data_IF_197875072561
#
_entry.id   IF_197875072561
#
_cell.length_a   1.000
_cell.length_b   1.000
_cell.length_c   1.000
_cell.angle_alpha   90.00
_cell.angle_beta   90.00
_cell.angle_gamma   90.00
#
_symmetry.space_group_name_H-M   'P 1'
#
loop_
_entity.id
_entity.type
_entity.pdbx_description
1 polymer ?
#
# COMPACT_ATOMS: atom_id res chain seq x y z
N UNK A 1 -8.81 10.61 -39.77
CA UNK A 1 -7.96 10.16 -38.66
C UNK A 1 -8.99 10.48 -37.32
N UNK A 2 -9.66 9.19 -36.66
CA UNK A 2 -10.27 9.42 -35.83
C UNK A 2 -9.95 10.22 -34.56
N UNK A 3 -10.90 11.90 -33.89
CA UNK A 3 -10.45 12.41 -32.95
C UNK A 3 -10.42 11.92 -31.47
N UNK A 4 -11.10 10.54 -31.38
CA UNK A 4 -11.09 9.31 -30.28
C UNK A 4 -10.33 9.18 -30.22
N UNK A 5 -8.85 8.81 -31.13
CA UNK A 5 -7.45 8.04 -30.58
C UNK A 5 -6.96 9.32 -30.31
N UNK A 6 -6.84 10.34 -30.47
CA UNK A 6 -5.89 11.07 -29.56
C UNK A 6 -6.16 10.92 -28.32
N UNK A 7 -7.23 11.23 -27.81
CA UNK A 7 -7.46 11.25 -26.13
C UNK A 7 -6.99 9.57 -26.00
N UNK A 8 -7.21 8.46 -26.58
CA UNK A 8 -7.15 7.28 -26.42
C UNK A 8 -5.57 7.08 -26.07
N UNK A 9 -4.43 7.85 -26.88
CA UNK A 9 -3.42 7.81 -27.32
C UNK A 9 -2.71 8.28 -25.94
N UNK A 10 -3.75 9.44 -25.22
CA UNK A 10 -2.60 10.26 -24.51
C UNK A 10 -2.77 9.62 -22.90
N UNK A 11 -4.17 8.35 -22.99
CA UNK A 11 -4.89 7.61 -21.92
C UNK A 11 -4.17 6.58 -21.94
N UNK A 12 -3.17 5.84 -22.77
CA UNK A 12 -2.71 4.79 -22.96
C UNK A 12 -0.83 4.86 -22.51
N UNK A 13 -0.59 6.23 -23.06
CA UNK A 13 0.69 7.00 -22.41
C UNK A 13 1.23 7.00 -20.55
N UNK A 14 0.12 7.06 -20.50
CA UNK A 14 0.14 7.58 -18.65
C UNK A 14 0.32 5.71 -17.90
N UNK A 15 -0.12 5.01 -18.16
CA UNK A 15 0.16 3.75 -17.76
C UNK A 15 1.44 2.33 -18.11
N UNK A 16 2.12 3.37 -18.89
CA UNK A 16 3.24 2.81 -19.02
C UNK A 16 4.04 2.40 -17.19
N UNK A 17 4.67 1.21 -17.05
CA UNK A 17 5.04 0.86 -15.68
C UNK A 17 6.17 1.47 -15.50
N UNK A 18 5.87 2.49 -14.39
CA UNK A 18 7.05 3.02 -13.52
C UNK A 18 7.44 1.36 -12.92
N UNK A 19 8.22 0.95 -13.32
CA UNK A 19 9.20 -0.17 -12.13
C UNK A 19 9.64 0.69 -11.35
N UNK A 20 8.77 1.23 -10.73
CA UNK A 20 9.46 1.97 -9.23
C UNK A 20 9.78 0.57 -8.50
N UNK A 21 10.65 -0.28 -8.42
CA UNK A 21 11.61 -0.55 -7.38
C UNK A 21 11.59 0.13 -6.13
N UNK A 22 10.46 0.44 -5.61
CA UNK A 22 10.67 0.85 -3.88
C UNK A 22 9.63 0.65 -3.30
N UNK A 23 9.51 0.33 -1.74
CA UNK A 23 8.36 -0.36 -1.13
C UNK A 23 7.53 1.14 -0.77
N UNK A 24 7.82 2.28 -1.49
CA UNK A 24 7.19 3.78 -1.35
C UNK A 24 5.54 3.75 -0.91
N UNK A 25 4.74 2.36 -1.33
CA UNK A 25 3.51 2.12 -1.02
C UNK A 25 3.24 1.51 0.18
N UNK A 26 4.36 1.04 0.77
CA UNK A 26 3.61 0.05 2.41
C UNK A 26 4.64 0.57 3.05
N UNK A 27 2.99 0.58 4.16
CA UNK A 27 2.75 1.03 5.32
C UNK A 27 3.11 0.07 6.59
N UNK A 28 2.95 0.57 7.83
CA UNK A 28 3.54 -0.32 8.60
C UNK A 28 2.57 0.42 10.12
N UNK A 29 1.54 0.69 9.84
CA UNK A 29 0.67 1.46 10.75
C UNK A 29 -0.76 0.78 10.96
N UNK A 30 0.27 -1.19 11.20
CA UNK A 30 -1.19 -2.02 11.16
C UNK A 30 -1.78 -2.26 12.54
N UNK A 31 -1.21 -1.35 13.54
CA UNK A 31 -1.66 -1.24 15.01
C UNK A 31 -0.98 -0.41 15.76
N UNK A 32 -2.45 0.28 16.81
CA UNK A 32 -1.31 1.79 17.32
C UNK A 32 -0.25 1.35 18.26
N UNK A 33 -0.40 -0.12 19.07
CA UNK A 33 0.94 -0.25 19.71
C UNK A 33 2.65 -0.53 18.67
N UNK A 34 1.97 -1.10 17.31
CA UNK A 34 2.95 -1.07 16.81
C UNK A 34 3.82 0.52 16.20
N UNK A 35 2.63 1.09 15.67
CA UNK A 35 2.88 2.36 15.94
C UNK A 35 3.76 2.96 16.72
N UNK A 36 3.55 2.91 18.26
CA UNK A 36 4.34 3.07 18.95
C UNK A 36 5.25 2.74 19.33
N UNK A 37 5.55 1.42 18.83
CA UNK A 37 7.13 0.96 18.66
C UNK A 37 8.06 0.83 17.51
N UNK A 38 7.83 1.85 16.69
CA UNK A 38 8.21 2.09 15.28
C UNK A 38 8.11 0.94 14.62
N UNK A 39 7.06 -0.14 14.63
CA UNK A 39 6.66 -1.05 13.76
C UNK A 39 7.21 -2.70 14.08
N UNK A 40 8.46 -2.34 15.38
CA UNK A 40 9.13 -3.42 15.97
C UNK A 40 7.96 -4.33 17.35
N UNK A 41 7.33 -5.56 16.45
CA UNK A 41 6.25 -5.92 16.89
C UNK A 41 6.20 -7.16 16.76
N UNK A 42 7.29 -7.58 16.35
CA UNK A 42 7.02 -9.11 15.71
C UNK A 42 6.99 -9.99 16.37
N UNK A 43 6.85 -9.94 18.30
CA UNK A 43 6.74 -10.92 19.44
C UNK A 43 5.93 -10.78 20.66
N UNK A 44 5.21 -9.77 19.97
CA UNK A 44 3.88 -9.78 21.38
C UNK A 44 3.03 -10.94 21.48
N UNK A 45 2.96 -10.54 23.06
CA UNK A 45 2.53 -11.51 23.39
C UNK A 45 0.61 -11.26 23.69
N UNK A 46 -0.15 -12.58 23.54
CA UNK A 46 -1.26 -12.34 23.57
C UNK A 46 -2.17 -11.31 22.40
N UNK A 47 -1.63 -11.26 21.69
CA UNK A 47 -1.64 -10.10 20.56
C UNK A 47 -2.21 -10.54 19.07
N UNK A 48 -3.42 -9.97 18.93
CA UNK A 48 -4.34 -11.25 17.64
C UNK A 48 -3.57 -10.13 16.31
N UNK A 49 -3.08 -8.84 16.77
CA UNK A 49 -2.17 -7.66 15.53
C UNK A 49 -1.15 -8.62 15.17
N UNK A 50 -1.01 -9.54 15.53
CA UNK A 50 -0.02 -10.62 15.44
C UNK A 50 0.10 -11.28 13.96
N UNK A 51 -1.38 -11.46 13.66
CA UNK A 51 -2.02 -12.10 12.39
C UNK A 51 -1.14 -11.11 10.97
N UNK A 52 -0.88 -9.48 11.16
CA UNK A 52 -0.19 -8.54 10.48
C UNK A 52 1.45 -8.46 10.69
N UNK A 53 1.81 -8.13 11.34
CA UNK A 53 3.47 -8.19 12.16
C UNK A 53 4.21 -9.51 11.85
N UNK A 54 3.48 -10.66 12.73
CA UNK A 54 4.62 -12.12 12.37
C UNK A 54 2.89 -12.66 12.48
N UNK A 55 2.82 -13.64 11.57
CA UNK A 55 2.15 -14.60 11.86
C UNK A 55 2.28 -16.19 12.89
N UNK A 56 3.67 -16.38 12.84
CA UNK A 56 3.81 -17.61 13.45
C UNK A 56 3.64 -17.03 14.82
N UNK A 57 3.84 -15.54 15.55
CA UNK A 57 3.70 -15.14 16.81
C UNK A 57 2.21 -15.32 17.33
N UNK A 58 1.25 -15.95 16.61
CA UNK A 58 -0.23 -15.64 16.58
C UNK A 58 -0.46 -17.20 17.61
N UNK A 59 0.81 -18.17 17.90
CA UNK A 59 1.41 -19.44 18.76
C UNK A 59 1.11 -18.69 20.26
N UNK A 60 1.21 -17.68 20.33
CA UNK A 60 1.17 -16.89 21.42
C UNK A 60 0.07 -16.40 22.68
N UNK A 61 -0.80 -16.31 21.50
CA UNK A 61 -2.15 -16.25 22.14
C UNK A 61 -3.11 -17.22 22.42
N UNK A 62 -3.66 -16.99 23.51
CA UNK A 62 -3.97 -17.59 24.92
C UNK A 62 -5.69 -17.91 24.44
N UNK A 63 -6.27 -18.71 24.11
CA UNK A 63 -7.85 -18.91 23.84
C UNK A 63 -8.47 -18.59 22.57
N UNK A 64 -9.14 -17.27 22.99
CA UNK A 64 -9.54 -16.29 21.64
C UNK A 64 -9.45 -14.92 21.91
N UNK A 65 -8.76 -13.88 20.88
CA UNK A 65 -8.92 -12.59 20.95
C UNK A 65 -9.05 -12.02 19.92
N UNK A 66 -9.89 -10.74 19.97
CA UNK A 66 -10.11 -10.18 18.65
C UNK A 66 -9.60 -8.55 19.81
N UNK A 67 -9.29 -8.03 18.41
CA UNK A 67 -8.22 -6.75 18.19
C UNK A 67 -8.77 -6.01 17.41
N UNK A 68 -9.30 -4.62 17.49
CA UNK A 68 -9.41 -3.39 16.30
C UNK A 68 -8.28 -2.01 16.53
N UNK A 69 -7.73 -1.94 15.28
CA UNK A 69 -7.34 -0.98 15.97
C UNK A 69 -6.97 0.56 15.25
N UNK A 70 -7.17 1.63 15.63
CA UNK A 70 -7.00 2.91 14.64
C UNK A 70 -6.08 3.88 15.01
N UNK A 71 -5.55 4.30 13.78
CA UNK A 71 -4.22 4.99 13.80
C UNK A 71 -4.35 5.94 12.84
N UNK A 72 -4.65 7.19 13.58
CA UNK A 72 -4.76 8.46 12.77
C UNK A 72 -3.22 8.96 12.16
N UNK A 73 -3.47 9.44 10.87
CA UNK A 73 -2.18 9.84 9.99
C UNK A 73 -2.23 11.15 9.35
N UNK A 74 -1.35 11.83 9.78
CA UNK A 74 -1.33 13.43 9.39
C UNK A 74 -0.19 13.81 8.54
N UNK A 75 0.08 13.16 7.78
CA UNK A 75 1.71 13.54 6.96
C UNK A 75 2.18 14.49 6.42
N UNK A 76 2.86 15.43 6.37
CA UNK A 76 3.28 16.48 6.24
C UNK A 76 4.03 16.63 5.38
N UNK A 77 4.47 17.09 3.80
CA UNK A 77 5.35 16.70 3.32
C UNK A 77 6.07 18.42 2.50
N UNK A 78 7.38 18.78 2.06
CA UNK A 78 7.81 19.71 1.51
C UNK A 78 8.60 18.85 0.52
N UNK A 79 8.90 20.13 -0.72
CA UNK A 79 9.63 19.42 -1.75
C UNK A 79 10.13 20.71 -2.83
N UNK A 80 11.27 20.35 -3.32
CA UNK A 80 12.07 21.45 -4.12
C UNK A 80 12.11 21.08 -5.66
N UNK A 81 12.29 21.64 -6.56
CA UNK A 81 11.81 21.41 -7.60
C UNK A 81 13.55 21.78 -8.35
N UNK A 82 14.01 21.40 -9.49
CA UNK A 82 15.07 21.73 -9.83
C UNK A 82 14.79 21.64 -11.26
N UNK A 83 15.83 22.34 -12.16
CA UNK A 83 15.96 22.02 -13.79
C UNK A 83 16.80 21.04 -14.21
N UNK A 84 17.35 21.29 -14.94
CA UNK A 84 17.70 20.11 -15.85
C UNK A 84 19.42 20.44 -15.71
N UNK A 85 19.67 21.49 -15.37
CA UNK A 85 21.09 21.94 -14.67
C UNK A 85 21.24 22.13 -12.74
N UNK A 86 20.56 21.33 -12.32
CA UNK A 86 20.36 21.93 -10.98
C UNK A 86 20.52 22.60 -10.13
N UNK A 87 19.62 23.48 -10.77
CA UNK A 87 19.22 24.67 -9.92
C UNK A 87 17.53 24.71 -9.37
N UNK A 88 17.76 25.27 -8.25
CA UNK A 88 16.40 25.36 -7.62
C UNK A 88 15.42 26.52 -8.54
N UNK A 89 14.33 26.03 -8.68
CA UNK A 89 12.86 26.89 -9.61
C UNK A 89 12.68 27.41 -8.19
N UNK A 90 12.44 28.98 -8.21
CA UNK A 90 12.32 29.71 -7.53
C UNK A 90 10.83 29.80 -7.96
N UNK A 91 9.96 30.22 -6.67
CA UNK A 91 8.45 30.86 -6.69
C UNK A 91 7.53 29.41 -7.05
N UNK A 92 7.97 28.34 -6.67
CA UNK A 92 7.11 27.17 -6.94
C UNK A 92 6.48 26.87 -5.63
N UNK A 93 5.29 26.09 -5.30
CA UNK A 93 4.87 25.78 -3.77
C UNK A 93 5.88 24.44 -3.58
N UNK A 94 6.08 24.68 -2.37
CA UNK A 94 6.88 24.01 -1.45
C UNK A 94 6.40 22.85 -0.74
N UNK A 95 4.78 22.63 -0.53
CA UNK A 95 4.89 21.98 -0.06
C UNK A 95 3.32 21.12 -0.62
N UNK A 96 3.23 19.43 -0.59
CA UNK A 96 1.85 19.05 -1.25
C UNK A 96 1.19 18.51 -0.12
N UNK A 97 0.04 18.84 -0.71
CA UNK A 97 -1.55 18.69 -0.10
C UNK A 97 -2.01 17.17 0.24
N UNK A 98 -1.01 16.65 1.27
CA UNK A 98 -2.01 15.79 1.75
C UNK A 98 -2.41 15.78 2.84
N UNK A 99 -4.10 14.64 2.75
CA UNK A 99 -5.04 15.17 3.16
C UNK A 99 -4.45 14.19 4.17
N UNK A 100 -4.94 14.21 5.65
CA UNK A 100 -4.94 13.53 6.74
C UNK A 100 -5.81 11.84 6.46
N UNK A 101 -5.75 11.38 7.28
CA UNK A 101 -6.38 9.78 7.25
C UNK A 101 -6.35 8.71 7.91
N UNK A 102 -7.04 7.85 8.12
CA UNK A 102 -7.29 6.32 8.84
C UNK A 102 -6.52 5.42 8.19
N UNK A 103 -5.55 4.90 9.14
CA UNK A 103 -5.29 3.15 9.10
C UNK A 103 -6.04 2.52 9.80
N UNK A 104 -6.68 1.72 9.60
CA UNK A 104 -7.72 0.81 10.63
C UNK A 104 -7.23 -0.54 10.56
N UNK A 105 -7.18 -1.46 11.24
CA UNK A 105 -6.35 -2.70 11.64
C UNK A 105 -7.65 -3.75 12.40
N UNK A 106 -8.41 -4.71 11.99
CA UNK A 106 -9.22 -5.79 12.57
C UNK A 106 -8.44 -7.24 12.72
N UNK A 107 -8.24 -7.80 13.58
CA UNK A 107 -7.94 -8.87 14.02
C UNK A 107 -8.38 -10.08 14.62
N UNK A 108 -8.48 -11.06 14.27
CA UNK A 108 -8.90 -12.18 14.87
C UNK A 108 -8.21 -13.26 15.27
N UNK A 109 -7.83 -14.08 16.35
CA UNK A 109 -7.08 -15.41 16.63
C UNK A 109 -7.87 -16.18 17.24
N UNK A 110 -7.96 -17.55 17.05
CA UNK A 110 -8.59 -18.61 18.32
C UNK A 110 -7.27 -19.61 18.31
N UNK A 111 -7.02 -19.90 19.62
CA UNK A 111 -6.14 -21.47 20.05
C UNK A 111 -7.39 -22.62 19.40
N UNK A 112 -6.70 -23.05 18.82
CA UNK A 112 -7.77 -24.59 18.05
C UNK A 112 -7.36 -25.62 18.94
N UNK A 113 -5.78 -25.61 19.54
CA UNK A 113 -5.20 -26.47 20.58
C UNK A 113 -4.23 -26.05 21.28
N UNK A 114 -3.47 -26.91 22.18
CA UNK A 114 -1.58 -26.56 22.66
C UNK A 114 -0.44 -25.89 21.10
N UNK A 115 -1.26 -27.15 20.22
CA UNK A 115 -0.48 -26.74 19.01
C UNK A 115 -0.82 -25.84 17.89
N UNK A 116 -2.30 -25.77 17.49
CA UNK A 116 -2.59 -25.21 16.47
C UNK A 116 -3.70 -23.78 16.69
N UNK A 117 -3.12 -22.46 15.98
CA UNK A 117 -3.85 -20.92 15.62
C UNK A 117 -4.23 -20.95 14.08
N UNK A 118 -5.56 -20.38 14.39
CA UNK A 118 -6.51 -19.56 13.25
C UNK A 118 -6.15 -18.16 13.62
N UNK A 119 -5.89 -17.77 12.63
CA UNK A 119 -5.87 -16.50 12.69
C UNK A 119 -6.70 -15.61 11.45
N UNK A 120 -7.27 -14.41 11.40
CA UNK A 120 -7.50 -13.38 10.44
C UNK A 120 -7.00 -12.26 10.42
N UNK A 121 -6.93 -11.26 10.16
CA UNK A 121 -6.83 -10.02 10.25
C UNK A 121 -7.11 -9.39 8.87
N UNK A 122 -7.64 -7.80 8.85
CA UNK A 122 -8.28 -6.94 8.04
C UNK A 122 -7.11 -6.10 8.22
N UNK A 123 -5.83 -5.23 7.18
CA UNK A 123 -5.21 -4.60 7.82
C UNK A 123 -4.77 -3.52 6.56
N UNK A 124 -4.42 -2.58 6.29
CA UNK A 124 -4.00 -1.36 5.15
C UNK A 124 -2.08 -1.57 5.20
N UNK A 125 -2.42 -2.66 3.78
CA UNK A 125 -0.70 -3.29 3.67
C UNK A 125 0.13 -1.84 2.72
N UNK A 126 -0.71 -1.23 1.75
CA UNK A 126 -0.24 -0.04 1.01
C UNK A 126 -1.12 0.92 0.74
N UNK A 127 -0.90 2.27 1.03
CA UNK A 127 -1.41 3.40 0.95
C UNK A 127 -0.67 4.75 -0.10
N UNK A 128 -0.58 4.82 -0.71
CA UNK A 128 -0.28 6.45 -0.74
C UNK A 128 -1.49 7.68 -1.22
N UNK A 129 -1.09 8.86 -1.16
CA UNK A 129 -1.62 10.08 -1.15
C UNK A 129 -0.91 11.33 -1.16
N UNK A 130 -0.80 11.28 -2.69
CA UNK A 130 0.04 12.44 -3.28
C UNK A 130 -0.42 13.81 -3.86
N UNK A 131 -0.70 15.13 -3.40
CA UNK A 131 -1.32 16.26 -4.04
C UNK A 131 -0.14 17.40 -4.33
N UNK A 132 -0.38 18.00 -5.57
CA UNK A 132 0.47 19.21 -5.76
C UNK A 132 -0.60 19.83 -6.36
N UNK A 133 0.01 21.33 -6.41
CA UNK A 133 -0.83 22.38 -6.59
C UNK A 133 -0.73 22.16 -8.22
N UNK A 134 -2.15 22.48 -8.90
CA UNK A 134 -2.23 22.00 -10.36
C UNK A 134 -1.28 22.76 -11.30
N UNK A 135 -1.06 23.97 -11.06
CA UNK A 135 -0.48 25.05 -12.15
C UNK A 135 0.97 24.84 -11.47
N UNK A 136 1.60 24.00 -10.07
CA UNK A 136 3.03 23.72 -10.20
C UNK A 136 3.53 22.82 -11.08
N UNK A 137 5.05 23.14 -11.14
CA UNK A 137 5.77 22.03 -12.48
C UNK A 137 6.07 20.70 -11.62
N UNK A 138 5.70 20.57 -10.22
CA UNK A 138 5.34 19.05 -9.99
C UNK A 138 4.93 18.40 -10.49
N UNK A 139 3.44 19.11 -10.55
CA UNK A 139 1.89 18.28 -11.52
C UNK A 139 2.31 18.11 -12.64
N UNK A 140 3.02 17.76 -13.26
CA UNK A 140 3.52 17.26 -14.73
C UNK A 140 3.43 16.09 -15.23
N UNK A 141 4.05 15.20 -14.20
CA UNK A 141 3.28 13.72 -13.90
C UNK A 141 1.79 13.24 -13.58
N UNK A 142 1.80 13.68 -12.33
CA UNK A 142 0.07 13.58 -12.23
C UNK A 142 0.12 14.94 -10.75
N UNK A 143 -0.85 15.67 -10.48
CA UNK A 143 -1.39 16.90 -9.45
C UNK A 143 -2.06 15.81 -8.37
N UNK A 144 -2.73 14.77 -8.56
CA UNK A 144 -3.11 13.91 -7.55
C UNK A 144 -2.87 12.73 -7.69
N UNK A 145 -2.61 12.05 -7.03
CA UNK A 145 -2.22 10.35 -7.04
C UNK A 145 -2.79 9.82 -5.83
N UNK A 146 -3.72 8.42 -5.66
CA UNK A 146 -4.20 8.00 -4.62
C UNK A 146 -4.16 6.14 -4.61
N UNK A 147 -3.48 5.91 -4.32
CA UNK A 147 -3.35 4.12 -4.12
C UNK A 147 -4.11 4.02 -2.49
N UNK A 148 -4.90 3.45 -2.76
CA UNK A 148 -5.02 2.17 -1.11
C UNK A 148 -5.48 1.15 -1.44
N UNK A 149 -4.60 0.20 -0.58
CA UNK A 149 -4.65 -1.25 -0.21
C UNK A 149 -4.91 -1.94 0.74
N UNK A 150 -5.67 -2.52 0.63
CA UNK A 150 -6.28 -3.47 1.92
C UNK A 150 -5.98 -5.06 2.21
N UNK A 151 -5.42 -5.70 2.80
CA UNK A 151 -5.32 -7.20 2.86
C UNK A 151 -6.15 -8.23 3.64
N UNK A 152 -6.67 -9.03 3.27
CA UNK A 152 -7.33 -10.07 4.32
C UNK A 152 -6.79 -11.03 4.28
N UNK A 153 -6.26 -11.50 5.41
CA UNK A 153 -5.29 -12.28 5.54
C UNK A 153 -5.50 -13.48 6.57
N UNK A 154 -6.08 -14.83 6.22
CA UNK A 154 -6.36 -16.03 7.30
C UNK A 154 -5.28 -16.37 7.31
N UNK A 155 -4.71 -16.88 8.34
CA UNK A 155 -3.48 -17.72 8.71
C UNK A 155 -4.00 -18.86 9.63
N UNK A 156 -3.05 -19.45 9.40
CA UNK A 156 -2.76 -21.11 10.27
C UNK A 156 -1.55 -21.11 10.96
N UNK A 157 -1.26 -21.34 11.89
CA UNK A 157 0.18 -21.13 12.64
C UNK A 157 0.32 -22.66 13.57
N UNK A 158 1.26 -23.70 13.53
CA UNK A 158 1.82 -24.45 13.87
C UNK A 158 2.50 -24.34 15.38
N UNK A 159 2.71 -24.83 16.22
CA UNK A 159 3.85 -24.71 17.32
C UNK A 159 4.39 -26.11 17.43
N UNK A 160 5.44 -26.38 16.84
CA UNK A 160 6.15 -27.90 16.97
C UNK A 160 6.59 -28.03 18.25
N UNK A 161 7.11 -27.19 18.89
CA UNK A 161 7.83 -27.75 20.31
C UNK A 161 7.65 -26.36 20.95
N UNK A 162 8.61 -26.45 22.02
CA UNK A 162 8.77 -24.93 22.79
C UNK A 162 9.29 -24.38 22.16
N UNK A 163 10.19 -24.51 21.17
CA UNK A 163 11.46 -23.75 20.63
C UNK A 163 10.97 -23.35 19.19
N UNK A 164 10.20 -24.14 18.29
CA UNK A 164 9.73 -23.61 17.27
C UNK A 164 8.45 -23.26 17.05
N UNK A 165 7.59 -22.22 16.00
CA UNK A 165 6.51 -22.05 15.62
C UNK A 165 7.00 -21.63 13.90
N UNK A 166 5.81 -21.94 13.14
CA UNK A 166 5.65 -21.57 12.05
C UNK A 166 4.28 -20.87 11.45
N UNK A 167 4.16 -20.22 10.71
CA UNK A 167 2.65 -19.95 10.06
C UNK A 167 2.62 -20.30 8.58
N UNK A 168 1.78 -19.86 8.00
CA UNK A 168 1.56 -19.60 6.75
C UNK A 168 0.31 -18.91 6.58
N UNK A 169 -0.38 -18.48 5.87
CA UNK A 169 -1.18 -17.25 5.35
C UNK A 169 -1.78 -17.11 3.61
N UNK A 170 -2.76 -16.98 3.41
CA UNK A 170 -3.12 -16.69 2.00
C UNK A 170 -3.49 -15.00 2.13
N UNK A 171 -3.14 -14.03 1.21
CA UNK A 171 -3.42 -12.77 1.23
C UNK A 171 -4.39 -12.62 0.62
N UNK A 172 -5.82 -12.10 0.30
CA UNK A 172 -6.58 -11.21 -0.52
C UNK A 172 -6.50 -10.09 -0.36
N UNK A 173 -5.99 -9.14 -1.71
CA UNK A 173 -5.47 -7.72 -1.77
C UNK A 173 -6.50 -6.92 -2.61
N UNK A 174 -7.11 -5.88 -2.22
CA UNK A 174 -7.73 -5.07 -2.94
C UNK A 174 -6.66 -3.69 -2.77
N UNK A 175 -6.77 -3.43 -4.34
CA UNK A 175 -5.87 -2.19 -4.53
C UNK A 175 -7.28 -0.89 -5.07
N UNK A 176 -7.17 0.23 -4.37
CA UNK A 176 -7.91 0.89 -5.58
C UNK A 176 -7.30 2.38 -5.81
N UNK A 177 -6.67 2.73 -7.10
CA UNK A 177 -5.86 3.80 -7.44
C UNK A 177 -6.63 4.78 -8.31
N UNK A 178 -6.16 6.17 -7.92
CA UNK A 178 -6.98 7.34 -8.44
C UNK A 178 -5.97 8.30 -8.78
N UNK A 179 -5.46 8.60 -10.19
CA UNK A 179 -4.55 9.30 -10.52
C UNK A 179 -5.09 10.76 -11.60
N UNK A 180 -4.91 12.09 -11.11
CA UNK A 180 -5.39 13.21 -11.90
C UNK A 180 -3.92 13.79 -12.41
N UNK A 181 -4.24 14.43 -13.59
CA UNK A 181 -2.89 14.85 -14.03
C UNK A 181 -3.68 15.93 -15.13
N UNK A 182 -2.90 16.99 -15.80
CA UNK A 182 -3.06 17.84 -16.38
C UNK A 182 -2.64 17.61 -17.67
N UNK A 183 -4.11 17.81 -18.89
CA UNK A 183 -4.00 17.09 -20.46
C UNK A 183 -3.30 18.33 -21.12
N UNK A 184 -2.62 18.46 -22.20
CA UNK A 184 -1.78 18.77 -23.41
C UNK A 184 -2.28 18.71 -24.76
N UNK A 185 -2.61 19.39 -25.32
CA UNK A 185 -2.41 19.62 -26.80
C UNK A 185 -0.99 19.70 -27.27
N UNK A 186 -0.56 20.35 -26.70
CA UNK A 186 1.17 20.62 -26.61
C UNK A 186 1.62 21.25 -25.54
N UNK A 187 3.23 21.09 -25.38
CA UNK A 187 3.97 21.57 -24.11
C UNK A 187 3.40 22.89 -23.67
N UNK A 188 3.04 23.77 -24.35
CA UNK A 188 2.66 25.29 -24.02
C UNK A 188 1.52 25.09 -24.07
N UNK A 189 0.32 24.48 -24.16
CA UNK A 189 -1.38 24.38 -24.37
C UNK A 189 -2.07 23.30 -23.45
N UNK A 190 -1.93 23.99 -22.37
CA UNK A 190 -3.08 22.85 -21.52
C UNK A 190 -4.41 22.76 -22.08
N UNK A 191 -4.71 22.24 -22.34
CA UNK A 191 -6.41 21.68 -22.88
C UNK A 191 -6.91 21.46 -21.84
N UNK A 192 -6.81 20.79 -20.45
CA UNK A 192 -7.83 20.17 -19.24
C UNK A 192 -7.44 19.43 -18.31
N UNK A 193 -8.04 18.44 -17.90
CA UNK A 193 -7.17 17.21 -17.02
C UNK A 193 -8.09 16.05 -17.11
N UNK A 194 -7.12 15.15 -17.11
CA UNK A 194 -7.60 13.64 -17.36
C UNK A 194 -7.37 12.86 -15.58
N UNK A 195 -8.72 12.17 -15.44
CA UNK A 195 -9.26 11.50 -14.33
C UNK A 195 -8.87 10.00 -15.04
N UNK A 196 -8.11 9.35 -14.12
CA UNK A 196 -8.17 7.58 -14.14
C UNK A 196 -8.38 7.16 -12.53
N UNK A 197 -9.64 6.33 -12.77
CA UNK A 197 -10.04 5.39 -11.52
C UNK A 197 -10.22 3.61 -11.59
N UNK A 198 -9.65 2.90 -10.90
CA UNK A 198 -9.83 1.74 -11.67
C UNK A 198 -9.66 0.97 -9.58
N UNK A 199 -9.83 -0.38 -9.68
CA UNK A 199 -9.76 -1.21 -8.56
C UNK A 199 -9.46 -2.69 -9.26
N UNK A 200 -9.01 -3.24 -8.28
CA UNK A 200 -8.40 -4.63 -8.68
C UNK A 200 -8.06 -5.72 -7.05
N UNK A 201 -8.69 -6.62 -7.46
CA UNK A 201 -8.44 -7.57 -6.39
C UNK A 201 -7.34 -8.97 -6.67
N UNK A 202 -6.29 -8.80 -5.97
CA UNK A 202 -5.50 -10.22 -5.91
C UNK A 202 -4.71 -10.61 -4.90
N UNK A 203 -4.29 -12.19 -5.08
CA UNK A 203 -3.91 -12.92 -4.51
C UNK A 203 -2.45 -13.17 -3.90
N UNK A 204 -1.99 -13.46 -3.06
CA UNK A 204 -1.03 -13.51 -2.46
C UNK A 204 -0.81 -14.17 -1.24
N UNK A 205 0.13 -14.61 -0.77
CA UNK A 205 0.49 -15.47 0.26
C UNK A 205 1.28 -15.20 1.78
N UNK A 206 1.60 -15.33 2.68
CA UNK A 206 2.95 -14.98 3.70
C UNK A 206 3.12 -16.40 4.50
N UNK A 207 4.34 -16.65 4.86
CA UNK A 207 4.95 -17.95 5.45
C UNK A 207 5.60 -16.79 6.88
N UNK A 208 5.36 -17.57 7.79
CA UNK A 208 6.58 -16.97 9.37
C UNK A 208 6.93 -18.35 9.74
N UNK A 209 8.35 -17.90 10.27
CA UNK A 209 9.09 -19.11 11.24
C UNK A 209 9.25 -18.03 12.52
N UNK A 210 9.72 -18.47 13.96
CA UNK A 210 10.05 -18.01 14.82
C UNK A 210 10.91 -19.37 15.61
N UNK A 211 12.23 -19.00 16.49
CA UNK A 211 12.68 -19.84 16.69
C UNK A 211 13.08 -19.22 18.12
N UNK A 212 12.60 -19.62 19.64
CA UNK A 212 12.93 -19.26 21.26
C UNK A 212 14.06 -20.11 21.10
N UNK A 213 15.31 -19.32 21.54
CA UNK A 213 16.69 -19.94 21.75
C UNK A 213 16.48 -20.38 23.67
N UNK A 214 15.70 -19.33 24.23
CA UNK A 214 15.35 -19.71 25.69
C UNK A 214 14.61 -18.41 26.03
N UNK A 215 14.13 -18.12 27.30
CA UNK A 215 12.84 -17.32 28.15
C UNK A 215 13.13 -15.49 27.68
N UNK A 216 13.93 -15.62 26.81
CA UNK A 216 14.12 -14.27 26.69
C UNK A 216 15.13 -13.61 25.39
N UNK A 217 15.34 -14.94 24.62
CA UNK A 217 15.86 -14.80 23.63
C UNK A 217 14.84 -15.46 21.96
N UNK A 218 14.62 -14.25 21.50
CA UNK A 218 14.09 -15.25 20.09
C UNK A 218 14.04 -14.61 18.78
N UNK A 219 14.04 -15.14 17.57
CA UNK A 219 14.43 -14.70 16.56
C UNK A 219 13.15 -15.12 15.59
N UNK A 220 12.56 -14.17 14.80
CA UNK A 220 11.63 -14.29 13.46
C UNK A 220 11.57 -14.00 12.13
N UNK A 221 11.23 -14.74 11.37
CA UNK A 221 11.61 -14.20 10.19
C UNK A 221 9.82 -14.78 9.40
N UNK A 222 9.95 -12.84 8.81
CA UNK A 222 8.54 -13.57 7.93
C UNK A 222 8.80 -13.13 6.58
N UNK A 223 8.25 -13.90 5.31
CA UNK A 223 7.91 -13.50 4.38
C UNK A 223 6.84 -13.10 3.85
N UNK A 224 6.50 -12.41 2.91
CA UNK A 224 5.52 -11.78 2.36
C UNK A 224 5.54 -11.57 0.78
N UNK A 225 4.61 -12.95 -0.10
CA UNK A 225 5.01 -12.30 -1.63
C UNK A 225 4.41 -11.42 -2.66
N UNK A 226 4.80 -10.82 -3.36
CA UNK A 226 4.62 -10.12 -4.20
C UNK A 226 3.52 -9.93 -4.75
N UNK A 227 2.68 -9.16 -4.87
CA UNK A 227 0.96 -9.49 -5.27
C UNK A 227 1.30 -8.18 -7.23
N UNK A 228 0.92 -8.78 -8.20
CA UNK A 228 0.31 -8.06 -8.84
C UNK A 228 -1.05 -7.74 -9.39
N UNK A 229 -0.98 -6.91 -9.42
CA UNK A 229 -2.73 -6.64 -9.68
C UNK A 229 -3.11 -5.77 -11.36
N UNK A 230 -3.65 -6.11 -11.30
CA UNK A 230 -4.38 -6.58 -13.40
C UNK A 230 -5.30 -5.20 -12.94
N UNK A 231 -5.43 -3.93 -13.16
CA UNK A 231 -6.19 -2.63 -13.28
C UNK A 231 -7.06 -2.55 -14.23
N UNK A 232 -8.30 -3.02 -14.23
CA UNK A 232 -8.63 -2.09 -15.36
C UNK A 232 -10.10 -0.75 -14.41
N UNK A 233 -9.52 0.04 -15.65
CA UNK A 233 -9.96 2.05 -15.22
C UNK A 233 -10.32 2.84 -15.92
N UNK A 234 -11.53 3.47 -15.31
CA UNK A 234 -12.17 4.47 -16.25
C UNK A 234 -10.82 6.00 -16.34
N UNK A 235 -11.06 6.03 -17.84
CA UNK A 235 -10.19 7.21 -18.21
C UNK A 235 -11.23 8.08 -18.35
N UNK A 236 -11.40 9.52 -17.49
CA UNK A 236 -12.28 10.63 -17.92
C UNK A 236 -11.50 11.72 -18.53
N UNK A 237 -11.52 12.35 -19.87
CA UNK A 237 -11.04 14.00 -20.08
C UNK A 237 -12.25 14.76 -19.51
N UNK A 238 -11.88 16.05 -19.02
CA UNK A 238 -12.24 17.38 -18.80
C UNK A 238 -11.58 18.65 -19.66
N UNK A 239 -12.36 18.96 -20.26
CA UNK A 239 -12.05 20.13 -20.90
C UNK A 239 -12.99 21.41 -21.23
N UNK A 240 -12.38 22.36 -21.01
CA UNK A 240 -13.33 23.47 -21.89
C UNK A 240 -13.47 23.80 -22.98
N UNK A 241 -13.10 23.13 -23.85
CA UNK A 241 -13.19 22.39 -25.39
C UNK A 241 -13.90 21.60 -25.31
N UNK A 242 -15.45 20.87 -25.79
CA UNK A 242 -15.83 19.99 -25.83
C UNK A 242 -15.38 18.88 -26.79
N UNK A 243 -14.60 19.23 -27.49
CA UNK A 243 -14.03 18.32 -28.79
C UNK A 243 -12.72 17.56 -27.75
N UNK A 244 -12.24 17.67 -26.66
CA UNK A 244 -11.32 17.23 -25.62
C UNK A 244 -11.84 16.31 -24.65
N UNK A 245 -13.26 16.43 -24.42
CA UNK A 245 -13.90 15.68 -23.34
C UNK A 245 -14.10 14.47 -24.08
N UNK A 246 -14.29 13.60 -22.77
CA UNK A 246 -14.55 12.03 -23.29
C UNK A 246 -13.97 11.17 -22.28
N UNK A 247 -14.52 9.31 -22.89
CA UNK A 247 -14.30 8.50 -21.71
C UNK A 247 -13.27 7.46 -22.56
N UNK A 248 -12.45 6.86 -22.19
CA UNK A 248 -11.87 5.56 -22.62
C UNK A 248 -11.94 4.78 -21.12
N UNK A 249 -11.73 3.48 -21.64
CA UNK A 249 -11.24 2.50 -20.64
C UNK A 249 -9.83 2.52 -21.00
N UNK A 250 -9.34 2.24 -19.56
CA UNK A 250 -7.52 1.49 -19.25
C UNK A 250 -7.12 0.86 -18.42
N UNK A 251 -6.26 0.46 -18.95
CA UNK A 251 -5.44 -0.97 -18.79
C UNK A 251 -4.28 -0.92 -17.71
N UNK A 252 -3.70 -1.42 -16.77
CA UNK A 252 -2.64 -1.21 -16.20
C UNK A 252 -2.30 -2.35 -15.46
N UNK A 253 -0.86 -2.41 -14.95
CA UNK A 253 -0.49 -3.39 -13.71
C UNK A 253 0.12 -2.89 -13.09
N UNK A 254 -0.22 -2.78 -11.80
CA UNK A 254 0.90 -2.68 -10.66
C UNK A 254 1.02 -4.02 -9.52
N UNK A 255 2.22 -3.88 -9.88
CA UNK A 255 2.94 -4.96 -8.77
C UNK A 255 3.90 -4.21 -7.35
N UNK A 256 2.46 -4.83 -6.52
CA UNK A 256 3.63 -4.80 -4.83
C UNK A 256 4.21 -6.00 -4.66
N UNK A 257 5.67 -5.35 -4.11
CA UNK A 257 6.60 -5.96 -3.74
C UNK A 257 6.49 -6.86 -2.98
N UNK A 258 7.41 -8.26 -2.71
CA UNK A 258 8.10 -8.89 -1.82
C UNK A 258 8.59 -8.22 -0.76
N UNK A 259 8.28 -8.88 0.68
CA UNK A 259 9.00 -8.39 1.79
C UNK A 259 9.42 -9.42 2.61
N UNK A 260 10.76 -9.35 3.61
CA UNK A 260 11.45 -9.79 4.62
C UNK A 260 11.27 -9.63 5.69
N UNK A 261 10.81 -9.99 6.38
CA UNK A 261 11.38 -8.84 7.74
C UNK A 261 11.78 -9.95 8.66
N UNK A 262 12.84 -9.75 9.33
CA UNK A 262 13.68 -10.19 10.38
C UNK A 262 13.50 -9.53 11.60
N UNK A 263 13.48 -10.24 12.71
CA UNK A 263 13.40 -9.78 14.06
C UNK A 263 13.81 -10.45 15.16
N UNK A 264 14.43 -9.87 16.13
CA UNK A 264 15.42 -10.31 17.57
C UNK A 264 14.62 -9.97 18.71
N UNK A 265 14.63 -10.41 19.49
CA UNK A 265 13.60 -10.14 20.97
C UNK A 265 14.16 -10.36 21.92
N UNK A 266 14.61 -9.84 22.86
CA UNK A 266 15.63 -10.08 23.48
C UNK A 266 15.12 -9.30 25.40
#
# INVERSE_FOLDING_TARGET
MNKNFLALGLAVALLAPQVAGAEGFAINEWSAEGVAMGGARMFAEDDAANVAYNPASITKVKGEVMKSSYTYLSPHGSYKLYDSDGKEIENEPTHNKVHAGWAVGSYYVKQINDKEWFGIGAFPRFAMVSEFERESKASSNAFFSKLNGVSVTPTYAHKFDKKWSAAVGAEINYVGLELQKNAYANPAMKVGSVQIEGESYALGWNAAANYTFDDKNEIGVVYRSRITHSLEADAKAYSPMPQFNGKANAYGVVTLPDSWDIGYNH
#
